data_IF_399084654864
#
_entry.id   IF_399084654864
#
_cell.length_a   1.000
_cell.length_b   1.000
_cell.length_c   1.000
_cell.angle_alpha   90.00
_cell.angle_beta   90.00
_cell.angle_gamma   90.00
#
_symmetry.space_group_name_H-M   'P 1'
#
loop_
_entity.id
_entity.type
_entity.pdbx_description
1 polymer ?
#
# COMPACT_ATOMS: atom_id res chain seq x y z
N UNK A 1 35.75 15.74 18.27
CA UNK A 1 34.97 14.53 18.46
C UNK A 1 33.32 14.64 19.19
N UNK A 2 32.37 14.73 18.63
CA UNK A 2 31.26 15.11 19.63
C UNK A 2 31.27 13.81 19.56
N UNK A 3 30.76 13.58 21.22
CA UNK A 3 30.83 12.09 21.46
C UNK A 3 29.28 12.59 21.99
N UNK A 4 28.05 11.15 21.26
CA UNK A 4 26.83 11.12 21.44
C UNK A 4 26.62 10.51 22.46
N UNK A 5 25.56 10.20 23.43
CA UNK A 5 25.61 9.51 24.39
C UNK A 5 23.85 9.41 24.54
N UNK A 6 23.96 8.03 24.23
CA UNK A 6 22.45 7.68 24.18
C UNK A 6 22.27 7.13 25.49
N UNK A 7 21.08 7.34 25.51
CA UNK A 7 20.76 6.48 27.27
C UNK A 7 19.35 5.91 26.87
N UNK A 8 19.07 4.67 26.79
CA UNK A 8 18.20 3.74 26.70
C UNK A 8 17.21 3.92 27.61
N UNK A 9 15.97 3.67 27.77
CA UNK A 9 15.13 3.49 28.04
C UNK A 9 14.04 2.58 27.97
N UNK A 10 13.27 1.77 28.61
CA UNK A 10 12.06 0.57 28.51
C UNK A 10 11.40 1.85 29.43
N UNK A 11 10.07 1.61 28.54
CA UNK A 11 8.92 2.50 28.38
C UNK A 11 7.51 1.38 28.51
N UNK A 12 7.90 -0.40 28.14
CA UNK A 12 7.09 -1.26 28.29
C UNK A 12 5.79 -1.31 27.05
N UNK A 13 6.30 -0.49 26.34
CA UNK A 13 4.63 0.17 25.36
C UNK A 13 3.70 0.48 25.99
N UNK A 14 3.88 0.87 27.02
CA UNK A 14 2.89 1.58 27.99
C UNK A 14 3.11 3.59 27.79
N UNK A 15 1.80 4.60 27.38
CA UNK A 15 2.16 5.48 27.58
C UNK A 15 2.17 5.82 28.29
N UNK A 16 1.99 5.51 29.55
CA UNK A 16 1.99 6.38 31.08
C UNK A 16 3.21 6.42 31.24
N UNK A 17 4.05 5.04 31.05
CA UNK A 17 5.97 5.47 31.62
C UNK A 17 6.34 5.24 30.59
N UNK A 18 5.86 5.46 28.94
CA UNK A 18 6.68 6.65 28.61
C UNK A 18 6.91 7.55 28.98
N UNK A 19 5.53 8.64 29.30
CA UNK A 19 5.67 9.66 29.91
C UNK A 19 6.20 10.05 30.92
N UNK A 20 6.55 9.58 31.98
CA UNK A 20 7.17 9.07 33.23
C UNK A 20 8.43 9.42 32.95
N UNK A 21 9.03 8.05 31.78
CA UNK A 21 10.40 8.67 31.60
C UNK A 21 10.71 9.22 30.90
N UNK A 22 10.14 10.11 29.88
CA UNK A 22 10.43 11.56 29.18
C UNK A 22 10.25 12.49 30.04
N UNK A 23 9.62 12.19 31.12
CA UNK A 23 9.54 13.79 32.12
C UNK A 23 10.83 13.67 32.72
N UNK A 24 11.74 12.46 33.13
CA UNK A 24 12.54 12.51 34.00
C UNK A 24 13.39 12.77 33.01
N UNK A 25 13.89 12.43 31.73
CA UNK A 25 15.25 12.76 31.14
C UNK A 25 15.10 14.01 30.22
N UNK A 26 13.75 14.98 30.75
CA UNK A 26 13.74 16.23 29.71
C UNK A 26 14.08 16.75 31.43
N UNK A 27 13.69 16.35 32.79
CA UNK A 27 14.50 17.29 33.74
C UNK A 27 16.30 16.71 33.89
N UNK A 28 16.70 16.51 33.33
CA UNK A 28 17.78 15.94 33.01
C UNK A 28 18.81 16.76 31.66
N UNK A 29 17.67 17.76 31.44
CA UNK A 29 18.34 18.13 29.94
C UNK A 29 18.30 18.08 28.52
N UNK A 30 17.41 16.67 28.32
CA UNK A 30 17.84 15.83 26.90
C UNK A 30 16.77 16.23 26.35
N UNK A 31 16.81 16.52 25.23
CA UNK A 31 15.71 17.82 24.42
C UNK A 31 15.47 16.80 22.70
N UNK A 32 16.00 15.57 22.57
CA UNK A 32 16.13 15.11 21.63
C UNK A 32 15.95 13.40 21.85
N UNK A 33 14.30 13.11 21.51
CA UNK A 33 14.06 11.60 21.91
C UNK A 33 13.90 10.87 20.56
N UNK A 34 14.66 9.64 20.53
CA UNK A 34 14.25 8.30 19.40
C UNK A 34 13.04 7.56 19.91
N UNK A 35 12.14 7.11 19.09
CA UNK A 35 11.20 6.95 19.56
C UNK A 35 9.73 7.87 20.26
N UNK A 36 8.65 7.33 20.65
CA UNK A 36 8.31 5.62 20.25
C UNK A 36 8.06 5.17 19.54
N UNK A 37 7.88 3.85 19.27
CA UNK A 37 7.12 3.29 18.16
C UNK A 37 5.88 3.29 17.95
N UNK A 38 5.18 3.00 19.10
CA UNK A 38 3.73 3.00 19.04
C UNK A 38 2.68 4.17 18.97
N UNK A 39 2.00 4.67 18.11
CA UNK A 39 1.32 5.71 17.93
C UNK A 39 0.88 6.15 19.16
N UNK A 40 -0.08 5.24 19.88
CA UNK A 40 -0.64 5.30 21.36
C UNK A 40 0.46 6.23 22.43
N UNK A 41 1.41 5.61 22.39
CA UNK A 41 2.63 6.31 23.61
C UNK A 41 3.15 7.46 23.06
N UNK A 42 2.24 8.27 22.19
CA UNK A 42 2.89 10.05 21.45
C UNK A 42 1.76 10.61 22.55
N UNK A 43 0.88 10.12 23.64
CA UNK A 43 0.11 10.72 24.22
C UNK A 43 0.57 11.83 25.19
N UNK A 44 0.37 12.95 25.12
CA UNK A 44 0.87 13.58 25.83
C UNK A 44 2.03 14.20 26.36
N UNK A 45 3.24 14.08 25.07
CA UNK A 45 4.66 14.21 24.64
C UNK A 45 4.51 15.97 23.75
N UNK A 46 3.39 15.89 23.00
CA UNK A 46 2.67 17.35 22.51
C UNK A 46 3.22 18.87 23.78
N UNK A 47 3.28 18.62 24.64
CA UNK A 47 3.39 19.32 25.86
C UNK A 47 5.46 20.13 26.02
N UNK A 48 5.69 18.86 25.89
CA UNK A 48 7.48 19.57 25.25
C UNK A 48 7.71 20.25 24.67
N UNK A 49 7.49 21.12 24.25
CA UNK A 49 7.60 22.24 23.17
C UNK A 49 8.96 22.35 22.37
N UNK A 50 9.85 22.50 23.46
CA UNK A 50 11.11 22.38 23.33
C UNK A 50 12.21 21.46 22.82
N UNK A 51 11.28 19.96 23.00
CA UNK A 51 11.68 18.85 22.65
C UNK A 51 11.51 18.30 20.86
N UNK A 52 12.76 17.40 20.40
CA UNK A 52 12.18 17.08 19.48
C UNK A 52 12.03 15.31 19.65
N UNK A 53 10.74 15.11 19.11
CA UNK A 53 10.75 13.01 18.79
C UNK A 53 10.63 12.67 17.56
N UNK A 54 11.38 12.04 17.27
CA UNK A 54 11.77 11.36 16.46
C UNK A 54 11.00 9.99 16.33
N UNK A 55 9.74 9.55 16.23
CA UNK A 55 8.74 8.26 16.56
C UNK A 55 8.93 7.48 15.35
N UNK A 56 8.62 6.44 15.78
CA UNK A 56 9.13 5.34 14.78
C UNK A 56 7.65 4.56 14.30
N UNK A 57 6.47 5.51 14.39
CA UNK A 57 5.37 4.77 13.96
C UNK A 57 5.44 4.80 12.41
N UNK A 58 4.52 3.89 11.92
CA UNK A 58 4.19 3.13 10.90
C UNK A 58 2.87 4.33 10.39
N UNK A 59 1.95 4.49 11.52
CA UNK A 59 0.95 5.71 11.11
C UNK A 59 0.82 7.15 10.59
N UNK A 60 0.25 7.66 9.63
CA UNK A 60 0.26 8.47 9.30
C UNK A 60 -0.79 9.80 10.66
N UNK A 61 -0.07 10.63 10.93
CA UNK A 61 -0.44 11.25 11.75
C UNK A 61 -0.64 13.27 11.49
N UNK A 62 -1.18 13.61 11.70
CA UNK A 62 -1.42 15.18 12.23
C UNK A 62 -0.66 15.67 13.63
N UNK A 63 0.45 14.93 13.53
CA UNK A 63 1.63 15.51 14.57
C UNK A 63 1.97 17.04 15.10
N UNK A 64 1.62 17.25 16.19
CA UNK A 64 2.65 18.36 17.06
C UNK A 64 3.55 18.57 15.97
N UNK A 65 4.10 20.03 16.09
CA UNK A 65 5.53 20.27 15.36
C UNK A 65 6.67 19.66 16.12
N UNK A 66 6.79 19.60 17.50
CA UNK A 66 7.45 18.60 17.94
C UNK A 66 7.74 17.25 17.90
N UNK A 67 6.90 16.28 16.71
CA UNK A 67 6.72 15.02 16.59
C UNK A 67 7.10 14.88 15.09
N UNK A 68 8.26 14.44 14.82
CA UNK A 68 8.40 14.18 13.87
C UNK A 68 8.52 12.30 13.11
N UNK A 69 7.51 11.96 12.48
CA UNK A 69 7.09 10.71 12.26
C UNK A 69 8.56 10.37 11.20
N UNK A 70 9.05 9.17 12.18
CA UNK A 70 10.48 8.36 11.05
C UNK A 70 10.07 7.12 10.44
N UNK A 71 9.32 6.56 11.12
CA UNK A 71 8.36 5.39 10.39
C UNK A 71 7.82 5.15 9.20
N UNK A 72 8.28 3.64 8.11
CA UNK A 72 7.40 3.91 6.98
C UNK A 72 6.01 3.51 7.71
N UNK A 73 5.43 4.79 6.34
CA UNK A 73 3.71 4.62 6.58
C UNK A 73 3.42 3.95 5.45
N UNK A 74 2.13 4.14 5.15
CA UNK A 74 1.40 3.95 3.77
C UNK A 74 1.82 4.77 2.67
N UNK A 75 1.70 6.43 3.26
CA UNK A 75 2.07 7.48 2.64
C UNK A 75 3.18 7.26 1.87
N UNK A 76 4.28 7.19 2.06
CA UNK A 76 5.99 6.69 2.33
C UNK A 76 5.97 5.75 0.88
N UNK A 77 5.41 4.61 1.67
CA UNK A 77 5.00 3.24 0.51
C UNK A 77 4.59 4.15 -1.06
N UNK A 78 3.23 4.65 -0.69
CA UNK A 78 2.94 5.15 -2.19
C UNK A 78 3.68 6.08 -2.40
N UNK A 79 4.30 7.11 -2.02
CA UNK A 79 5.51 8.07 -2.82
C UNK A 79 6.74 7.42 -3.51
N UNK A 80 7.21 6.40 -2.79
CA UNK A 80 8.09 5.00 -3.44
C UNK A 80 7.30 4.81 -4.60
N UNK A 81 6.38 4.36 -4.54
CA UNK A 81 5.51 3.42 -5.82
C UNK A 81 5.02 4.57 -6.83
N UNK A 82 4.92 5.79 -6.32
CA UNK A 82 4.77 7.08 -7.60
C UNK A 82 5.84 7.11 -8.12
N UNK A 83 7.14 6.90 -7.64
CA UNK A 83 8.59 7.25 -8.18
C UNK A 83 8.24 6.38 -9.44
N UNK A 84 8.63 5.00 -8.80
CA UNK A 84 8.64 3.93 -9.96
C UNK A 84 7.74 3.89 -10.90
N UNK A 85 5.81 4.20 -10.61
CA UNK A 85 5.28 4.74 -11.57
C UNK A 85 5.60 5.72 -12.81
N UNK A 86 6.86 6.60 -12.37
CA UNK A 86 7.08 7.84 -13.26
C UNK A 86 8.41 7.52 -14.08
N UNK A 87 9.63 6.62 -13.49
CA UNK A 87 10.55 5.88 -13.70
C UNK A 87 9.97 4.77 -14.99
N UNK A 88 8.51 4.48 -14.75
CA UNK A 88 8.50 3.33 -15.85
C UNK A 88 7.10 3.44 -16.73
N UNK A 89 6.94 4.73 -16.67
CA UNK A 89 5.99 5.53 -17.74
C UNK A 89 4.59 4.81 -17.34
N UNK A 90 4.29 4.04 -16.42
CA UNK A 90 2.89 3.73 -15.78
C UNK A 90 1.94 4.76 -15.26
N UNK A 91 0.94 4.42 -16.44
CA UNK A 91 -0.54 6.00 -15.71
C UNK A 91 -1.73 4.86 -15.86
N UNK A 92 -1.91 3.56 -15.72
CA UNK A 92 -3.32 2.96 -15.78
C UNK A 92 -3.01 1.95 -14.35
N UNK A 93 -2.89 2.51 -13.27
CA UNK A 93 -3.10 1.21 -12.40
C UNK A 93 -4.03 1.45 -11.40
N UNK A 94 -4.74 0.10 -11.54
CA UNK A 94 -5.30 -0.32 -10.83
C UNK A 94 -5.01 -0.59 -9.65
N UNK A 95 -5.37 -0.48 -8.23
CA UNK A 95 -5.29 -0.33 -6.93
C UNK A 95 -6.22 -1.25 -6.40
N UNK A 96 -6.21 -2.11 -5.40
CA UNK A 96 -6.81 -2.98 -4.78
C UNK A 96 -7.24 -2.79 -3.30
N UNK A 97 -7.78 -2.63 -2.95
CA UNK A 97 -7.94 -2.67 -1.77
C UNK A 97 -9.09 -3.34 -0.29
N UNK A 98 -8.38 -4.14 0.14
CA UNK A 98 -9.56 -4.83 1.21
C UNK A 98 -10.49 -4.11 1.91
N UNK A 99 -11.71 -4.80 2.11
CA UNK A 99 -12.80 -3.80 2.96
C UNK A 99 -12.48 -4.33 4.17
N UNK A 100 -10.96 -4.09 4.95
CA UNK A 100 -10.85 -3.73 6.33
C UNK A 100 -10.96 -2.71 7.08
N UNK A 101 -10.44 -2.90 8.20
CA UNK A 101 -10.83 -1.64 9.17
C UNK A 101 -9.19 -0.71 8.80
N UNK A 102 -8.43 -0.77 7.98
CA UNK A 102 -7.60 0.18 7.87
C UNK A 102 -7.22 0.40 6.44
N UNK A 103 -8.69 0.76 5.47
CA UNK A 103 -9.53 0.72 4.52
C UNK A 103 -9.31 2.28 3.99
N UNK A 104 -9.53 3.04 5.55
CA UNK A 104 -9.56 4.66 5.21
C UNK A 104 -7.94 5.02 5.06
N UNK A 105 -7.04 4.67 5.97
CA UNK A 105 -5.51 4.75 6.04
C UNK A 105 -4.94 4.87 4.27
N UNK A 106 -5.59 3.72 4.14
CA UNK A 106 -4.74 3.61 2.48
C UNK A 106 -5.37 4.51 1.92
N UNK A 107 -6.64 4.91 1.63
CA UNK A 107 -7.33 5.87 1.54
C UNK A 107 -6.72 7.26 1.34
N UNK A 108 -6.48 7.82 2.34
CA UNK A 108 -6.15 9.17 2.49
C UNK A 108 -4.59 8.83 2.20
N UNK A 109 -3.62 7.94 2.53
CA UNK A 109 -2.18 7.71 2.45
C UNK A 109 -1.87 8.15 0.32
N UNK A 110 -3.31 7.47 -0.58
CA UNK A 110 -3.69 7.47 -1.86
C UNK A 110 -2.98 8.84 -2.06
N UNK A 111 -4.43 9.57 -1.47
CA UNK A 111 -4.69 10.90 -1.84
C UNK A 111 -3.11 11.67 -1.39
N UNK A 112 -2.90 11.51 -0.05
CA UNK A 112 -1.99 12.52 -0.15
C UNK A 112 -0.45 12.24 -1.06
N UNK A 113 -0.23 11.21 -1.14
CA UNK A 113 1.11 11.15 -2.31
C UNK A 113 0.59 11.17 -3.53
N UNK A 114 -1.05 11.38 -4.30
CA UNK A 114 -1.05 11.86 -5.61
C UNK A 114 -0.47 10.81 -6.17
N UNK A 115 -0.18 9.64 -6.14
CA UNK A 115 -0.14 8.47 -7.22
C UNK A 115 -1.10 8.28 -8.29
N UNK A 116 -0.54 8.24 -9.56
CA UNK A 116 -1.25 7.53 -10.42
C UNK A 116 -2.43 6.66 -10.87
N UNK A 117 -3.74 6.77 -10.73
CA UNK A 117 -4.68 5.95 -10.40
C UNK A 117 -5.50 6.03 -11.83
N UNK A 118 -5.85 4.12 -12.42
CA UNK A 118 -6.96 4.55 -12.92
C UNK A 118 -8.36 3.91 -12.70
N UNK A 119 -7.85 3.36 -11.31
CA UNK A 119 -8.98 2.81 -10.45
C UNK A 119 -8.87 2.29 -9.46
N UNK A 120 -9.57 2.15 -8.25
CA UNK A 120 -9.45 2.07 -7.19
C UNK A 120 -10.96 0.84 -7.09
N UNK A 121 -10.16 -0.06 -6.79
CA UNK A 121 -11.18 -1.13 -6.70
C UNK A 121 -11.28 -1.99 -5.24
N UNK A 122 -12.93 -1.88 -4.63
CA UNK A 122 -12.79 -2.74 -3.06
C UNK A 122 -12.96 -3.93 -2.96
N UNK A 123 -12.40 -4.62 -1.97
CA UNK A 123 -12.49 -6.34 -2.38
C UNK A 123 -13.10 -6.96 -1.46
N UNK A 124 -13.59 -7.77 -0.92
CA UNK A 124 -13.99 -8.67 0.03
C UNK A 124 -12.90 -9.76 -0.01
N UNK A 125 -12.81 -9.96 1.04
CA UNK A 125 -11.61 -10.66 1.64
C UNK A 125 -11.98 -12.43 1.89
N UNK A 126 -12.90 -12.62 1.24
CA UNK A 126 -13.77 -13.98 1.60
C UNK A 126 -13.36 -14.44 0.11
N UNK A 127 -12.25 -15.96 0.64
CA UNK A 127 -12.19 -15.94 -0.50
C UNK A 127 -12.93 -16.50 -1.83
N UNK A 128 -14.00 -17.55 -1.37
CA UNK A 128 -14.96 -17.55 -2.60
C UNK A 128 -15.82 -16.50 -3.11
N UNK A 129 -15.46 -15.41 -2.41
CA UNK A 129 -16.11 -14.55 -3.66
C UNK A 129 -14.85 -13.51 -4.50
N UNK A 130 -13.93 -13.58 -4.05
CA UNK A 130 -12.49 -12.99 -4.37
C UNK A 130 -12.70 -13.39 -5.82
N UNK A 131 -12.34 -14.77 -6.32
CA UNK A 131 -12.38 -14.76 -7.55
C UNK A 131 -13.12 -14.09 -8.61
N UNK A 132 -14.13 -14.02 -7.97
CA UNK A 132 -15.38 -13.47 -9.20
C UNK A 132 -14.95 -11.94 -8.98
N UNK A 133 -14.63 -11.66 -7.73
CA UNK A 133 -14.52 -9.79 -7.89
C UNK A 133 -13.37 -9.35 -9.09
N UNK A 134 -12.04 -10.17 -8.80
CA UNK A 134 -11.04 -10.38 -10.01
C UNK A 134 -11.29 -10.50 -11.30
N UNK A 135 -12.11 -11.48 -11.96
CA UNK A 135 -12.43 -11.67 -12.66
C UNK A 135 -13.82 -10.42 -13.39
N UNK A 136 -14.60 -9.47 -12.53
CA UNK A 136 -14.96 -8.32 -12.75
C UNK A 136 -13.89 -7.46 -13.11
N UNK A 137 -13.38 -7.27 -12.21
CA UNK A 137 -12.68 -5.79 -12.40
C UNK A 137 -12.06 -5.92 -13.58
N UNK A 138 -10.99 -7.27 -13.93
CA UNK A 138 -10.24 -7.19 -14.98
C UNK A 138 -10.98 -7.92 -16.61
N UNK A 139 -12.18 -7.52 -16.61
CA UNK A 139 -13.76 -8.01 -17.20
C UNK A 139 -12.84 -9.03 -18.01
N UNK A 140 -12.78 -10.57 -17.07
CA UNK A 140 -11.90 -11.33 -17.50
C UNK A 140 -13.25 -12.42 -18.30
N UNK A 141 -14.43 -12.77 -18.11
CA UNK A 141 -15.36 -13.17 -19.13
C UNK A 141 -15.33 -13.00 -20.51
N UNK A 142 -15.34 -10.90 -20.61
CA UNK A 142 -15.58 -10.76 -21.45
C UNK A 142 -14.60 -11.33 -22.48
N UNK A 143 -13.14 -10.90 -21.93
CA UNK A 143 -11.93 -11.08 -22.54
C UNK A 143 -11.84 -12.64 -22.60
N UNK A 144 -12.23 -13.73 -22.41
CA UNK A 144 -12.80 -15.29 -22.60
C UNK A 144 -13.70 -15.18 -23.54
N UNK A 145 -15.15 -14.61 -23.70
CA UNK A 145 -15.90 -14.46 -25.22
C UNK A 145 -15.16 -14.78 -26.32
N UNK A 146 -14.74 -13.09 -25.76
CA UNK A 146 -13.50 -12.71 -27.27
C UNK A 146 -12.93 -13.42 -27.69
N UNK A 147 -12.11 -14.50 -26.48
CA UNK A 147 -11.44 -15.53 -27.31
C UNK A 147 -12.26 -16.63 -28.58
N UNK A 148 -12.96 -17.09 -27.80
CA UNK A 148 -13.79 -18.12 -28.12
C UNK A 148 -14.46 -17.76 -29.86
N UNK A 149 -14.90 -16.51 -29.53
CA UNK A 149 -15.07 -15.97 -30.72
C UNK A 149 -14.66 -15.68 -31.82
N UNK A 150 -13.46 -14.96 -31.38
CA UNK A 150 -12.29 -15.27 -32.65
C UNK A 150 -11.70 -16.90 -33.05
N UNK A 151 -12.18 -17.70 -32.12
CA UNK A 151 -11.53 -19.05 -32.90
C UNK A 151 -12.59 -20.04 -33.45
N UNK A 152 -13.45 -19.17 -33.15
CA UNK A 152 -14.88 -19.82 -33.98
C UNK A 152 -14.38 -19.00 -35.69
N UNK A 153 -14.24 -17.56 -35.68
CA UNK A 153 -13.72 -16.70 -36.98
C UNK A 153 -12.91 -17.32 -37.27
N UNK A 154 -12.18 -17.73 -36.90
CA UNK A 154 -10.74 -18.43 -37.61
C UNK A 154 -11.53 -19.56 -38.03
N UNK A 155 -12.24 -20.73 -37.46
CA UNK A 155 -12.50 -21.97 -38.10
C UNK A 155 -13.17 -21.72 -38.95
N UNK A 156 -14.14 -20.84 -39.35
CA UNK A 156 -14.68 -20.64 -40.44
C UNK A 156 -14.40 -20.07 -41.66
N UNK A 157 -13.01 -19.42 -41.25
CA UNK A 157 -12.31 -18.80 -42.48
C UNK A 157 -11.66 -19.37 -43.48
N UNK A 158 -11.40 -19.35 -44.56
CA UNK A 158 -10.52 -19.45 -46.00
C UNK A 158 -9.19 -19.64 -45.77
N UNK A 159 -8.29 -18.72 -44.51
CA UNK A 159 -7.31 -18.45 -44.50
C UNK A 159 -6.04 -19.62 -44.64
N UNK A 160 -5.11 -19.80 -45.40
CA UNK A 160 -4.09 -20.10 -45.74
C UNK A 160 -2.93 -20.58 -44.08
N UNK A 161 -2.91 -19.67 -43.41
CA UNK A 161 -2.63 -19.55 -42.44
C UNK A 161 -3.42 -20.16 -40.72
N UNK A 162 -4.93 -20.98 -41.19
CA UNK A 162 -5.63 -21.04 -40.28
C UNK A 162 -5.17 -21.69 -39.17
N UNK A 163 -4.77 -22.88 -39.54
CA UNK A 163 -4.21 -23.94 -38.26
C UNK A 163 -3.15 -23.52 -37.65
N UNK A 164 -2.01 -22.79 -38.02
CA UNK A 164 -1.20 -21.99 -36.94
C UNK A 164 -1.93 -20.91 -36.21
N UNK A 165 -2.66 -20.08 -36.89
CA UNK A 165 -3.50 -19.15 -35.96
C UNK A 165 -4.36 -19.93 -34.97
N UNK A 166 -5.19 -20.46 -34.96
CA UNK A 166 -5.55 -21.77 -34.32
C UNK A 166 -5.29 -21.90 -33.07
N UNK A 167 -3.89 -22.93 -33.22
CA UNK A 167 -2.69 -23.34 -32.21
C UNK A 167 -1.97 -21.86 -31.30
N UNK A 168 -2.04 -21.01 -32.47
CA UNK A 168 -1.94 -19.66 -31.29
C UNK A 168 -2.91 -19.10 -30.77
N UNK A 169 -3.80 -19.15 -30.82
CA UNK A 169 -5.50 -18.41 -30.08
C UNK A 169 -5.30 -19.58 -28.74
N UNK A 170 -5.51 -21.16 -28.98
CA UNK A 170 -5.64 -22.29 -28.01
C UNK A 170 -4.80 -22.14 -26.96
N UNK A 171 -3.37 -21.27 -27.50
CA UNK A 171 -2.89 -21.36 -26.04
C UNK A 171 -2.67 -19.92 -25.01
N UNK A 172 -3.85 -18.99 -25.22
CA UNK A 172 -4.20 -18.20 -24.66
C UNK A 172 -5.30 -18.62 -23.62
N UNK A 173 -5.11 -18.10 -22.43
CA UNK A 173 -6.45 -18.22 -21.71
C UNK A 173 -7.75 -16.79 -22.02
N UNK A 174 -7.23 -16.09 -22.46
CA UNK A 174 -8.57 -15.02 -22.92
C UNK A 174 -7.82 -13.96 -24.02
N UNK A 175 -8.48 -13.59 -24.90
CA UNK A 175 -7.98 -12.37 -26.07
C UNK A 175 -8.66 -10.99 -25.51
N UNK A 176 -7.57 -9.75 -25.30
CA UNK A 176 -7.55 -8.21 -25.49
C UNK A 176 -6.83 -8.04 -24.52
N UNK A 177 -6.34 -6.58 -23.90
CA UNK A 177 -5.73 -5.73 -23.49
C UNK A 177 -6.98 -5.67 -21.93
N UNK A 178 -5.87 -5.90 -21.06
CA UNK A 178 -6.83 -5.88 -19.48
C UNK A 178 -7.01 -4.39 -19.06
N UNK A 179 -6.38 -3.48 -19.58
CA UNK A 179 -6.42 -2.25 -19.66
C UNK A 179 -5.94 -1.32 -18.20
N UNK A 180 -4.43 -2.17 -18.24
CA UNK A 180 -4.27 -1.72 -16.61
C UNK A 180 -2.48 -2.12 -17.06
N UNK A 181 -1.82 -0.85 -16.89
CA UNK A 181 -0.17 -1.11 -17.20
C UNK A 181 0.65 -1.91 -16.18
N UNK A 182 -0.49 -1.55 -14.32
CA UNK A 182 0.24 -2.00 -13.51
C UNK A 182 -0.91 -2.26 -12.51
N UNK A 183 -0.45 -3.03 -11.35
CA UNK A 183 -1.36 -3.52 -10.20
C UNK A 183 -0.83 -3.11 -8.83
N UNK A 184 -1.72 -2.17 -7.74
CA UNK A 184 -1.49 -1.82 -6.29
C UNK A 184 -2.29 -2.83 -5.46
N UNK A 185 -1.36 -3.58 -4.72
CA UNK A 185 -2.34 -4.43 -3.94
C UNK A 185 -2.42 -4.27 -2.09
N UNK A 186 -3.09 -2.93 -2.29
CA UNK A 186 -3.05 -2.32 -0.39
C UNK A 186 -3.04 -3.58 0.63
N UNK A 187 -3.07 -4.62 0.61
CA UNK A 187 -2.98 -5.71 1.62
C UNK A 187 -1.81 -6.32 2.37
N UNK A 188 -2.04 -6.82 3.19
CA UNK A 188 -0.90 -7.56 4.22
C UNK A 188 -1.24 -8.51 5.34
N UNK A 189 -0.84 -9.56 5.24
CA UNK A 189 -1.01 -10.51 6.30
C UNK A 189 -1.29 -12.03 5.75
N UNK A 190 -2.17 -12.78 5.93
CA UNK A 190 -2.90 -13.65 6.15
C UNK A 190 -3.58 -13.87 4.59
N UNK A 191 -4.20 -12.66 4.31
CA UNK A 191 -5.35 -12.11 3.07
C UNK A 191 -4.49 -12.25 1.37
N UNK A 192 -3.29 -12.21 1.85
CA UNK A 192 -2.59 -12.08 0.60
C UNK A 192 -1.56 -13.57 0.18
N UNK A 193 -2.28 -14.21 0.93
CA UNK A 193 -1.97 -15.76 0.79
C UNK A 193 -3.09 -16.79 0.63
N UNK A 194 -4.40 -16.18 0.43
CA UNK A 194 -5.05 -16.91 -0.59
C UNK A 194 -5.63 -16.38 -1.83
#
# INVERSE_FOLDING_TARGET
DSKILILPRDTKSDPKETLKKVEKLYAEGIKIFIGPVFNENLKGLSKFEDVIFLSLTNKILNNPKNIISAGINAKSQFDAIKKYQKINELEKTLVLIPKKNYKEEIEEAISKSKIKTKKVFYYDVDPTKLTQQIEKVTRYKIRKENLEDEIKRIENSEDANKEKKLEALKKKDTLGKIGYDSIIIADFDESLKS
#
